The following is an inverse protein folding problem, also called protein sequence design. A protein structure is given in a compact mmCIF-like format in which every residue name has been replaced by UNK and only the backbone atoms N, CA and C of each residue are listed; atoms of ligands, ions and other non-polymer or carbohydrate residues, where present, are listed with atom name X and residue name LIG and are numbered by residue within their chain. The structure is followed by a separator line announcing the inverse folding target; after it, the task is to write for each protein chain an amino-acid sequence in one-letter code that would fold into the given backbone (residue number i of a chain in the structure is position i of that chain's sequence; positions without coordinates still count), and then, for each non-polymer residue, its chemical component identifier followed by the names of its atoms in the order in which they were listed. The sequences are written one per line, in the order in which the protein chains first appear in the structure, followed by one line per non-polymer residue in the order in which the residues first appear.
data_IF_855299688800
#
_entry.id   IF_855299688800
#
_cell.length_a   1.000
_cell.length_b   1.000
_cell.length_c   1.000
_cell.angle_alpha   90.00
_cell.angle_beta   90.00
_cell.angle_gamma   90.00
#
_symmetry.space_group_name_H-M   'P 1'
#
loop_
_entity.id
_entity.type
_entity.pdbx_description
1 polymer ?
#
# COMPACT_ATOMS: atom_id res chain seq x y z
N UNK A 1 6.24 -8.93 -13.76
CA UNK A 1 5.10 -8.56 -12.49
C UNK A 1 3.66 -8.11 -13.26
N UNK A 2 2.29 -8.45 -12.86
CA UNK A 2 1.66 -7.89 -13.48
C UNK A 2 1.12 -7.06 -12.86
N UNK A 3 0.76 -5.42 -13.12
CA UNK A 3 0.14 -4.30 -12.07
C UNK A 3 -1.10 -5.00 -11.38
N UNK A 4 -1.75 -5.44 -12.20
CA UNK A 4 -2.63 -5.77 -11.12
C UNK A 4 -2.59 -6.60 -10.29
N UNK A 5 -2.15 -7.88 -10.67
CA UNK A 5 -1.91 -9.14 -9.72
C UNK A 5 -1.38 -7.92 -8.20
N UNK A 6 -0.02 -7.24 -8.64
CA UNK A 6 0.85 -6.52 -7.15
C UNK A 6 -0.49 -5.44 -6.74
N UNK A 7 -1.64 -5.02 -7.51
CA UNK A 7 -2.34 -4.56 -6.82
C UNK A 7 -3.20 -5.36 -5.97
N UNK A 8 -4.03 -6.15 -6.21
CA UNK A 8 -4.53 -7.39 -5.33
C UNK A 8 -3.80 -7.57 -4.40
N UNK A 9 -2.70 -7.99 -4.72
CA UNK A 9 -1.62 -8.66 -3.63
C UNK A 9 -1.95 -7.51 -2.78
N UNK A 10 -1.22 -6.25 -2.43
CA UNK A 10 -1.26 -5.31 -1.91
C UNK A 10 -3.02 -4.87 -0.87
N UNK A 11 -3.67 -4.75 -1.68
CA UNK A 11 -5.22 -4.64 -1.19
C UNK A 11 -5.46 -5.67 -0.08
N UNK A 12 -5.31 -6.82 -0.63
CA UNK A 12 -5.55 -7.88 0.14
C UNK A 12 -4.46 -8.25 1.78
N UNK A 13 -2.89 -8.02 1.33
CA UNK A 13 -2.47 -8.45 2.35
C UNK A 13 -1.91 -7.30 3.42
N UNK A 14 -1.18 -6.44 2.51
CA UNK A 14 -0.95 -4.91 2.96
C UNK A 14 -2.16 -4.16 3.91
N UNK A 15 -3.26 -3.52 2.52
CA UNK A 15 -4.12 -2.80 3.27
C UNK A 15 -5.22 -3.21 4.11
N UNK A 16 -5.83 -4.98 3.84
CA UNK A 16 -6.95 -5.46 4.20
C UNK A 16 -6.22 -6.22 5.39
N UNK A 17 -5.34 -6.72 5.03
CA UNK A 17 -4.89 -8.27 6.39
C UNK A 17 -3.96 -7.47 7.53
N UNK A 18 -2.67 -6.52 6.97
CA UNK A 18 -2.41 -6.43 8.28
C UNK A 18 -2.39 -4.86 9.07
N UNK A 19 -3.38 -4.27 8.20
CA UNK A 19 -4.52 -2.64 8.66
C UNK A 19 -6.01 -3.39 9.69
N UNK A 20 -5.84 -4.91 9.92
CA UNK A 20 -7.03 -5.35 9.93
C UNK A 20 -8.22 -4.56 9.62
N UNK A 21 -8.65 -4.25 8.39
CA UNK A 21 -9.33 -2.94 7.78
C UNK A 21 -11.16 -3.34 8.28
N UNK A 22 -11.04 -5.45 8.40
CA UNK A 22 -12.15 -5.90 9.30
C UNK A 22 -12.79 -5.65 10.07
N UNK A 23 -11.93 -4.71 10.95
CA UNK A 23 -11.84 -5.07 12.54
C UNK A 23 -13.10 -3.46 12.58
N UNK A 24 -12.56 -2.39 11.63
CA UNK A 24 -13.06 -1.35 10.84
C UNK A 24 -14.44 -1.61 10.44
N UNK A 25 -14.79 -2.27 10.23
CA UNK A 25 -16.38 -3.04 9.29
C UNK A 25 -16.16 -2.68 7.72
N UNK A 26 -15.15 -2.51 6.58
CA UNK A 26 -14.33 -2.48 5.73
C UNK A 26 -14.65 -3.74 5.14
N UNK A 27 -14.90 -4.16 3.26
CA UNK A 27 -14.42 -5.23 3.18
C UNK A 27 -13.31 -5.12 1.76
N UNK A 28 -12.94 -6.01 1.54
CA UNK A 28 -11.82 -6.02 0.93
C UNK A 28 -12.13 -5.36 -0.91
N UNK A 29 -13.84 -5.55 -1.24
CA UNK A 29 -14.61 -4.80 -2.43
C UNK A 29 -14.68 -3.54 -2.34
N UNK A 30 -14.79 -2.84 -1.07
CA UNK A 30 -14.57 -1.53 -0.52
C UNK A 30 -13.20 -0.80 -1.87
N UNK A 31 -12.67 -1.64 -1.33
CA UNK A 31 -11.35 -0.76 -1.70
C UNK A 31 -10.45 -1.01 -3.11
N UNK A 32 -10.92 0.24 -4.08
CA UNK A 32 -10.48 0.42 -4.96
C UNK A 32 -9.13 0.69 -5.70
N UNK A 33 -8.64 0.66 -6.74
CA UNK A 33 -7.05 0.53 -7.17
C UNK A 33 -6.59 2.09 -7.12
N UNK A 34 -8.20 3.13 -7.09
CA UNK A 34 -7.89 4.49 -6.71
C UNK A 34 -8.34 4.98 -5.72
N UNK A 35 -8.76 4.43 -4.44
CA UNK A 35 -8.89 4.38 -3.59
C UNK A 35 -7.59 4.83 -2.66
N UNK A 36 -8.58 6.40 -2.12
CA UNK A 36 -7.14 7.65 -1.60
C UNK A 36 -6.89 6.97 -0.19
N UNK A 37 -5.69 6.35 0.12
CA UNK A 37 -5.12 6.24 1.41
C UNK A 37 -4.90 7.11 2.46
N UNK A 38 -4.64 8.23 2.27
CA UNK A 38 -4.19 9.05 3.04
C UNK A 38 -5.67 10.11 3.31
N UNK A 39 -6.46 10.04 2.40
CA UNK A 39 -6.95 11.05 2.24
C UNK A 39 -8.52 10.98 3.36
N UNK A 40 -9.38 11.17 4.26
CA UNK A 40 -10.50 11.39 4.78
C UNK A 40 -11.74 10.82 3.66
N UNK A 41 -11.81 11.33 2.70
CA UNK A 41 -12.83 10.61 2.09
C UNK A 41 -12.79 9.01 1.68
N UNK A 42 -11.66 8.52 1.91
CA UNK A 42 -11.05 7.23 1.76
C UNK A 42 -10.66 6.87 3.09
N UNK A 43 -9.37 5.37 3.32
CA UNK A 43 -9.34 5.06 4.56
C UNK A 43 -8.66 5.57 5.36
N UNK A 44 -8.19 7.02 5.24
CA UNK A 44 -7.62 8.10 6.28
C UNK A 44 -6.73 7.48 7.04
N UNK A 45 -5.34 6.68 6.33
CA UNK A 45 -4.47 5.87 7.03
C UNK A 45 -3.78 7.20 8.15
N UNK A 46 -3.26 6.88 8.81
CA UNK A 46 -2.35 7.71 9.42
C UNK A 46 -0.44 7.22 9.43
N UNK A 47 0.25 8.21 9.62
CA UNK A 47 1.67 7.84 9.30
C UNK A 47 1.96 6.65 10.17
N UNK A 48 1.58 6.43 10.94
CA UNK A 48 1.77 4.33 11.88
C UNK A 48 1.13 3.92 10.16
N UNK A 49 -0.16 3.56 10.22
CA UNK A 49 -0.37 2.71 9.65
C UNK A 49 0.10 2.66 8.03
N UNK A 50 0.60 3.75 7.18
CA UNK A 50 1.14 3.84 6.28
C UNK A 50 2.81 3.35 6.33
N UNK A 51 3.15 3.34 7.62
CA UNK A 51 4.97 2.70 7.63
C UNK A 51 4.61 1.61 7.65
N UNK A 52 3.87 1.11 8.65
CA UNK A 52 3.37 -0.16 8.09
C UNK A 52 3.12 -1.08 7.05
N UNK A 53 2.35 -0.84 6.32
CA UNK A 53 2.16 -0.48 4.88
C UNK A 53 3.52 -0.83 3.73
N UNK A 54 4.53 -0.11 4.34
CA UNK A 54 5.95 0.03 3.83
C UNK A 54 6.73 -1.30 4.19
N UNK A 55 6.88 -1.24 5.01
CA UNK A 55 7.30 -2.48 6.21
C UNK A 55 7.32 -3.69 5.28
N UNK A 56 5.48 -3.91 5.51
CA UNK A 56 4.88 -4.82 5.12
C UNK A 56 5.24 -5.45 3.38
N UNK A 57 5.39 -4.03 2.71
CA UNK A 57 5.43 -4.48 1.00
C UNK A 57 7.29 -4.73 1.19
N UNK A 58 8.31 -4.20 1.57
CA UNK A 58 9.25 -4.62 2.15
C UNK A 58 9.99 -5.74 2.29
N UNK A 59 9.38 -6.45 3.36
CA UNK A 59 9.04 -8.04 3.58
C UNK A 59 8.81 -8.73 2.63
N UNK A 60 7.36 -8.61 2.07
CA UNK A 60 6.73 -9.98 1.13
C UNK A 60 7.40 -9.49 0.09
N UNK A 61 7.88 -8.40 -0.51
CA UNK A 61 8.37 -8.24 -1.95
C UNK A 61 9.91 -8.52 -1.83
N UNK A 62 10.36 -8.86 -0.45
CA UNK A 62 11.83 -8.64 -0.54
C UNK A 62 12.98 -7.70 -1.05
N UNK A 63 12.19 -6.34 -1.42
CA UNK A 63 12.69 -5.10 -1.99
C UNK A 63 12.77 -4.17 -0.45
N UNK A 64 13.94 -3.11 -1.34
CA UNK A 64 14.48 -2.04 -0.16
C UNK A 64 14.54 -0.50 -0.85
N UNK A 65 13.26 -0.60 0.27
CA UNK A 65 13.03 0.60 -0.37
C UNK A 65 13.58 2.48 0.57
N UNK A 66 15.01 1.87 1.39
CA UNK A 66 15.54 2.51 1.53
C UNK A 66 14.75 3.17 3.44
N UNK A 67 15.11 4.66 3.18
CA UNK A 67 14.69 5.23 4.66
C UNK A 67 13.18 5.86 3.81
N UNK A 68 12.16 5.44 4.58
CA UNK A 68 10.82 5.71 4.57
C UNK A 68 10.44 6.87 5.31
N UNK A 69 10.58 8.19 4.64
CA UNK A 69 10.38 9.26 4.92
C UNK A 69 9.16 9.78 4.70
N UNK A 70 8.47 10.75 5.15
CA UNK A 70 6.81 11.55 5.15
C UNK A 70 6.86 11.92 3.77
N UNK A 71 8.02 12.11 3.05
CA UNK A 71 7.86 12.76 1.67
C UNK A 71 7.44 11.81 0.90
N UNK A 72 8.47 10.50 0.77
CA UNK A 72 7.87 9.28 -0.03
C UNK A 72 7.11 8.63 0.50
N UNK A 73 6.41 8.96 1.96
CA UNK A 73 4.86 7.97 2.35
C UNK A 73 3.84 8.96 1.67
N UNK A 74 3.84 10.26 1.58
CA UNK A 74 3.09 10.57 0.66
C UNK A 74 3.06 10.64 -0.68
N UNK A 75 3.99 10.92 -1.03
CA UNK A 75 4.26 10.62 -2.72
C UNK A 75 3.75 9.19 -3.14
N UNK A 76 4.17 8.24 -2.24
CA UNK A 76 4.03 6.81 -3.04
C UNK A 76 3.03 5.95 -2.20
N UNK A 77 2.36 6.78 -1.32
CA UNK A 77 1.00 6.15 -0.59
C UNK A 77 -0.26 6.65 -0.37
N UNK A 78 -0.34 7.39 -2.18
CA UNK A 78 -1.62 7.86 -2.74
C UNK A 78 -3.25 7.27 -2.69
N UNK A 79 -2.61 5.96 -3.08
CA UNK A 79 -3.67 4.72 -3.66
C UNK A 79 -3.06 3.44 -3.69
N UNK A 80 -3.96 2.35 -3.65
CA UNK A 80 -3.35 1.04 -3.55
C UNK A 80 -2.04 1.04 -5.60
N UNK A 81 -2.99 1.35 -6.19
CA UNK A 81 -1.93 2.07 -7.76
C UNK A 81 -0.53 2.48 -7.26
N UNK A 82 -0.60 3.70 -6.84
CA UNK A 82 0.87 3.85 -6.61
C UNK A 82 1.76 3.59 -5.80
N UNK A 83 1.14 2.11 -4.62
CA UNK A 83 2.34 1.63 -4.16
C UNK A 83 2.33 -0.15 -5.16
N UNK A 84 1.90 -0.23 -5.96
CA UNK A 84 1.98 -1.22 -6.62
C UNK A 84 3.49 -0.39 -7.92
N UNK A 85 2.96 0.19 -8.31
CA UNK A 85 4.16 0.85 -9.35
C UNK A 85 5.12 1.26 -8.23
N UNK A 86 5.20 1.80 -7.16
CA UNK A 86 6.76 1.58 -6.34
C UNK A 86 7.12 0.04 -6.32
N UNK A 87 6.17 -1.29 -6.04
CA UNK A 87 6.90 -2.34 -5.96
C UNK A 87 7.23 -2.80 -7.19
N UNK A 88 6.78 -2.47 -8.58
CA UNK A 88 6.82 -2.30 -10.19
C UNK A 88 8.34 -1.80 -10.13
N UNK A 89 8.37 -0.39 -9.46
CA UNK A 89 9.66 0.31 -10.23
C UNK A 89 10.82 -0.55 -9.01
N UNK A 90 10.56 -0.92 -8.22
CA UNK A 90 11.56 -1.71 -7.42
C UNK A 90 12.01 -2.41 -7.91
N UNK A 91 11.18 -3.97 -8.06
CA UNK A 91 11.53 -4.88 -8.37
C UNK A 91 11.81 -4.89 -9.80
N UNK A 92 11.64 -4.12 -10.82
CA UNK A 92 11.82 -4.07 -12.40
C UNK A 92 12.78 -3.71 -11.98
N UNK A 93 13.41 -3.08 -11.50
CA UNK A 93 14.98 -2.38 -12.10
C UNK A 93 16.28 -3.24 -11.72
N UNK A 94 16.06 -4.29 -11.75
CA UNK A 94 16.74 -5.50 -12.07
C UNK A 94 17.53 -5.99 -13.45
#
# INVERSE_FOLDING_TARGET
MNINEVINHIKEKIIFEDLELNEWGHELSDIKDDTPLLAEEGLALDSVDVLDIFVGIQKEYSIDLGEITSELMEKHCQSPLTLAELVIDKCGAR
#
